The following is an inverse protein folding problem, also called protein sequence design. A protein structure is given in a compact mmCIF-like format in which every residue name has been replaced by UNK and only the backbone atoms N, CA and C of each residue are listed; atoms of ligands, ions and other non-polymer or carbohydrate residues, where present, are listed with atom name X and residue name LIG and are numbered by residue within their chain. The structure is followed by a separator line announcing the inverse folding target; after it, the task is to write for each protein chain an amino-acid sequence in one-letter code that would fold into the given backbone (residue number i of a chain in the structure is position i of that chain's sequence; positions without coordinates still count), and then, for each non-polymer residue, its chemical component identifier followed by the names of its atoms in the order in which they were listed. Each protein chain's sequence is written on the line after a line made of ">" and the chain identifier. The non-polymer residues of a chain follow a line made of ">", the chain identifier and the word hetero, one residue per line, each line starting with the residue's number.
data_IF_171247271348
#
_entry.id   IF_171247271348
#
_cell.length_a   1.000
_cell.length_b   1.000
_cell.length_c   1.000
_cell.angle_alpha   90.00
_cell.angle_beta   90.00
_cell.angle_gamma   90.00
#
_symmetry.space_group_name_H-M   'P 1'
#
loop_
_entity.id
_entity.type
_entity.pdbx_description
1 polymer ?
#
# COMPACT_ATOMS: atom_id res chain seq x y z
N UNK A 1 -16.44 17.20 -5.49
CA UNK A 1 -15.83 16.66 -3.97
C UNK A 1 -17.26 15.52 -3.99
N UNK A 2 -16.39 14.84 -3.15
CA UNK A 2 -17.09 13.28 -2.70
C UNK A 2 -17.11 12.97 -1.50
N UNK A 3 -18.02 13.13 -0.81
CA UNK A 3 -18.18 12.76 1.04
C UNK A 3 -18.41 11.75 1.04
N UNK A 4 -18.10 10.45 1.78
CA UNK A 4 -17.88 9.33 2.27
C UNK A 4 -18.17 9.81 4.01
N UNK A 5 -19.44 9.37 4.18
CA UNK A 5 -20.11 9.25 5.19
C UNK A 5 -19.73 7.62 6.17
N UNK A 6 -19.56 6.71 5.58
CA UNK A 6 -19.53 5.26 6.19
C UNK A 6 -17.78 5.04 6.33
N UNK A 7 -17.61 4.86 7.18
CA UNK A 7 -16.00 4.51 7.56
C UNK A 7 -15.88 4.27 9.20
N UNK A 8 -14.91 4.29 9.65
CA UNK A 8 -13.98 4.55 10.72
C UNK A 8 -12.63 4.80 10.66
N UNK A 9 -12.26 6.28 11.50
CA UNK A 9 -10.97 6.62 12.03
C UNK A 9 -10.60 5.88 13.05
N UNK A 10 -9.90 4.70 13.44
CA UNK A 10 -9.11 3.79 14.47
C UNK A 10 -8.78 5.02 15.35
N UNK A 11 -8.99 4.92 16.31
CA UNK A 11 -7.91 6.01 17.25
C UNK A 11 -6.71 5.60 17.96
N UNK A 12 -6.11 5.19 17.17
CA UNK A 12 -4.50 5.02 17.55
C UNK A 12 -3.86 5.58 17.81
N UNK A 13 -3.01 5.59 19.05
CA UNK A 13 -2.45 6.17 20.08
C UNK A 13 -0.62 6.29 18.72
N UNK A 14 0.23 7.46 19.05
CA UNK A 14 1.16 7.31 18.49
C UNK A 14 1.17 7.99 16.94
N UNK A 15 0.67 9.38 16.65
CA UNK A 15 0.88 9.75 15.34
C UNK A 15 1.54 10.53 15.48
N UNK A 16 2.06 10.41 13.81
CA UNK A 16 3.43 10.79 13.47
C UNK A 16 3.44 12.26 13.79
N UNK A 17 4.70 13.16 14.14
CA UNK A 17 5.04 14.77 13.93
C UNK A 17 4.66 15.05 12.11
N UNK A 18 4.16 15.56 11.46
CA UNK A 18 3.73 16.02 9.74
C UNK A 18 5.39 16.50 9.70
N UNK A 19 6.74 16.79 9.96
CA UNK A 19 7.79 17.12 9.40
C UNK A 19 8.51 16.28 9.20
N UNK A 20 9.60 16.19 8.00
CA UNK A 20 10.26 15.07 7.15
C UNK A 20 11.48 15.22 7.75
N UNK A 21 11.56 14.05 8.57
CA UNK A 21 13.25 13.87 9.07
C UNK A 21 14.25 12.81 7.84
N UNK A 22 15.49 13.08 7.62
CA UNK A 22 16.11 11.88 7.54
C UNK A 22 16.09 10.70 8.03
N UNK A 23 16.05 9.45 7.40
CA UNK A 23 16.28 8.06 8.57
C UNK A 23 17.55 7.94 8.70
N UNK A 24 17.84 6.96 9.58
CA UNK A 24 19.00 6.53 9.78
C UNK A 24 19.57 5.56 8.58
N UNK A 25 21.31 5.70 8.45
CA UNK A 25 21.45 5.02 7.12
C UNK A 25 20.94 3.78 7.20
N UNK A 26 20.61 3.34 6.12
CA UNK A 26 20.57 1.67 5.75
C UNK A 26 21.36 1.10 5.21
N UNK A 27 21.82 -0.19 5.56
CA UNK A 27 22.86 -1.26 5.00
C UNK A 27 22.03 -2.34 4.12
N UNK A 28 20.87 -2.31 3.97
CA UNK A 28 20.86 -3.52 2.74
C UNK A 28 18.66 -2.98 2.51
N UNK A 29 18.64 -3.41 1.23
CA UNK A 29 17.26 -3.52 1.10
C UNK A 29 16.90 -4.76 0.18
N UNK A 30 15.67 -4.90 0.18
CA UNK A 30 15.01 -6.15 -0.23
C UNK A 30 13.83 -5.94 -1.48
N UNK A 31 13.57 -6.46 -2.47
CA UNK A 31 12.05 -6.88 -3.21
C UNK A 31 11.63 -8.10 -2.70
N UNK A 32 10.20 -8.10 -1.92
CA UNK A 32 9.61 -9.28 -1.44
C UNK A 32 9.08 -9.22 -2.57
N UNK A 33 8.93 -10.83 -2.48
CA UNK A 33 8.21 -12.12 -3.63
C UNK A 33 6.58 -11.03 -3.32
N UNK A 34 5.74 -11.16 -1.74
CA UNK A 34 4.58 -11.12 -1.73
C UNK A 34 3.73 -9.92 -2.32
N UNK A 35 4.54 -8.78 -2.54
CA UNK A 35 4.42 -7.89 -2.73
C UNK A 35 3.41 -7.50 -4.50
N UNK A 36 3.75 -8.81 -4.90
CA UNK A 36 3.68 -8.50 -6.17
C UNK A 36 2.71 -9.98 -7.13
N UNK A 37 1.22 -9.74 -6.97
CA UNK A 37 0.17 -10.71 -6.85
C UNK A 37 0.53 -11.69 -7.88
N UNK A 38 1.02 -12.88 -7.62
CA UNK A 38 0.67 -14.15 -9.12
C UNK A 38 2.48 -14.08 -9.74
N UNK A 39 3.37 -12.90 -9.50
CA UNK A 39 4.14 -13.24 -9.66
C UNK A 39 5.12 -14.00 -10.22
N UNK A 40 6.24 -14.61 -10.83
CA UNK A 40 6.73 -15.87 -11.12
C UNK A 40 8.54 -15.25 -11.43
N UNK A 41 9.39 -15.53 -10.69
CA UNK A 41 10.40 -15.13 -10.92
C UNK A 41 10.98 -15.56 -11.54
N UNK A 42 12.07 -15.64 -13.09
CA UNK A 42 12.86 -15.69 -13.66
C UNK A 42 14.05 -15.24 -13.04
N UNK A 43 15.40 -15.65 -12.58
CA UNK A 43 16.50 -15.00 -11.87
C UNK A 43 17.40 -14.37 -13.24
N UNK A 44 17.81 -13.16 -12.49
CA UNK A 44 18.54 -12.88 -14.01
C UNK A 44 20.31 -12.64 -13.48
N UNK A 45 20.15 -12.65 -11.84
CA UNK A 45 20.97 -12.46 -10.62
C UNK A 45 21.36 -13.67 -10.35
N UNK A 46 22.64 -13.98 -9.34
CA UNK A 46 22.99 -14.72 -8.22
C UNK A 46 23.41 -14.26 -7.17
N UNK A 47 23.24 -15.00 -5.50
CA UNK A 47 23.94 -14.65 -5.22
C UNK A 47 25.36 -13.83 -4.95
N UNK A 48 25.67 -12.51 -4.36
CA UNK A 48 27.09 -12.90 -4.70
C UNK A 48 27.50 -11.99 -5.93
N UNK A 49 26.85 -11.69 -6.72
CA UNK A 49 26.42 -10.30 -7.88
C UNK A 49 26.53 -9.32 -7.26
N UNK A 50 27.64 -8.47 -8.27
CA UNK A 50 27.16 -6.81 -8.19
C UNK A 50 26.25 -6.41 -8.66
N UNK A 51 25.50 -5.92 -8.74
CA UNK A 51 24.32 -4.80 -9.37
C UNK A 51 24.19 -3.51 -8.94
N UNK A 52 24.01 -2.83 -10.46
CA UNK A 52 23.61 -1.20 -10.25
C UNK A 52 22.16 -0.97 -9.52
N UNK A 53 21.92 0.13 -9.60
CA UNK A 53 21.20 0.73 -9.54
C UNK A 53 20.13 1.12 -10.99
N UNK A 54 19.43 0.29 -11.34
CA UNK A 54 18.56 0.02 -12.43
C UNK A 54 18.70 -1.02 -13.21
N UNK A 55 19.56 -1.73 -12.96
CA UNK A 55 19.79 -3.39 -13.35
C UNK A 55 18.53 -4.63 -13.35
N UNK A 56 18.57 -5.16 -14.09
CA UNK A 56 17.71 -5.83 -14.21
C UNK A 56 17.92 -7.10 -13.22
N UNK A 57 16.90 -7.51 -12.08
CA UNK A 57 17.21 -8.79 -11.04
C UNK A 57 16.55 -9.94 -11.58
N UNK A 58 15.37 -9.77 -11.76
CA UNK A 58 14.41 -10.51 -12.30
C UNK A 58 13.21 -10.65 -13.83
N UNK A 59 12.61 -11.31 -13.77
CA UNK A 59 11.42 -10.82 -14.54
C UNK A 59 10.48 -11.56 -14.52
N UNK A 60 9.04 -11.11 -14.67
CA UNK A 60 7.91 -11.68 -14.47
C UNK A 60 7.86 -12.96 -15.61
N UNK A 61 8.06 -14.77 -15.65
CA UNK A 61 7.36 -15.06 -16.56
C UNK A 61 6.17 -15.57 -16.93
N UNK A 62 5.22 -15.10 -16.07
CA UNK A 62 3.58 -14.64 -16.58
C UNK A 62 3.58 -13.79 -17.37
N UNK A 63 4.68 -12.35 -17.44
CA UNK A 63 3.67 -11.37 -17.37
C UNK A 63 4.94 -10.77 -18.39
N UNK A 64 5.08 -10.91 -19.86
CA UNK A 64 6.62 -10.90 -20.44
C UNK A 64 6.52 -9.31 -20.89
N UNK A 65 7.97 -9.10 -20.37
CA UNK A 65 8.28 -7.82 -20.58
C UNK A 65 8.20 -6.59 -19.34
N UNK A 66 7.70 -7.83 -18.45
CA UNK A 66 8.16 -6.74 -16.74
C UNK A 66 9.16 -7.33 -16.26
N UNK A 67 9.73 -6.34 -15.77
CA UNK A 67 11.20 -6.49 -15.09
C UNK A 67 11.56 -5.82 -14.12
N UNK A 68 11.75 -6.07 -13.19
CA UNK A 68 12.23 -6.14 -11.83
C UNK A 68 13.59 -5.46 -11.55
N UNK A 69 13.92 -4.41 -11.25
CA UNK A 69 15.91 -3.77 -11.23
C UNK A 69 16.20 -3.40 -9.87
N UNK A 70 16.79 -3.45 -9.62
CA UNK A 70 17.68 -3.01 -8.75
C UNK A 70 17.11 -1.32 -8.26
N UNK A 71 17.11 -1.02 -6.97
CA UNK A 71 16.82 0.33 -6.59
C UNK A 71 18.26 0.86 -6.39
N UNK A 72 19.12 0.07 -6.09
CA UNK A 72 20.34 0.63 -5.41
C UNK A 72 21.75 -0.26 -6.50
N UNK A 73 22.79 0.28 -5.87
CA UNK A 73 23.95 -0.28 -6.22
C UNK A 73 24.39 -1.33 -4.65
N UNK A 74 24.76 -1.89 -5.29
CA UNK A 74 25.16 -3.50 -4.41
C UNK A 74 25.08 -4.43 -4.57
N UNK A 75 25.24 -5.64 -3.56
CA UNK A 75 25.83 -6.85 -3.55
C UNK A 75 24.74 -7.59 -3.40
N UNK A 76 23.56 -8.51 -4.20
CA UNK A 76 22.87 -9.54 -3.70
C UNK A 76 23.71 -10.54 -2.88
N UNK A 77 23.15 -10.27 -1.29
CA UNK A 77 23.32 -10.74 -0.17
C UNK A 77 22.68 -12.10 -0.37
N UNK A 78 21.52 -11.92 -0.53
CA UNK A 78 20.56 -13.31 -0.07
C UNK A 78 19.20 -13.41 -1.09
N UNK A 79 19.15 -14.93 -1.55
CA UNK A 79 17.31 -14.61 -2.57
C UNK A 79 17.35 -15.77 -1.27
N UNK A 80 16.32 -15.52 -0.59
CA UNK A 80 15.06 -16.28 0.13
C UNK A 80 13.96 -16.79 -0.66
N UNK A 81 13.91 -18.41 -0.77
CA UNK A 81 12.90 -18.71 -0.86
C UNK A 81 12.02 -19.73 -0.25
N UNK A 82 10.42 -19.71 -0.13
CA UNK A 82 9.75 -20.42 0.72
C UNK A 82 9.39 -21.76 -0.08
N UNK A 83 8.02 -22.49 0.73
CA UNK A 83 7.60 -23.69 0.06
C UNK A 83 7.64 -23.54 -1.47
N UNK A 84 7.62 -24.51 -2.18
CA UNK A 84 7.65 -24.59 -3.80
C UNK A 84 8.63 -23.78 -4.71
N UNK A 85 9.35 -22.99 -3.94
CA UNK A 85 10.33 -22.18 -4.30
C UNK A 85 9.90 -20.58 -4.32
N UNK A 86 9.14 -20.06 -3.98
CA UNK A 86 8.28 -19.32 -3.98
C UNK A 86 9.07 -18.06 -3.55
N UNK A 87 9.77 -17.15 -4.21
CA UNK A 87 10.39 -15.88 -4.08
C UNK A 87 9.98 -15.11 -2.74
N UNK A 88 10.47 -15.17 -1.33
CA UNK A 88 10.58 -14.77 -0.47
C UNK A 88 10.69 -12.89 -0.31
N UNK A 89 11.91 -13.00 -0.74
CA UNK A 89 12.86 -11.49 -0.59
C UNK A 89 14.32 -12.30 -1.20
N UNK A 90 14.57 -11.04 -1.99
CA UNK A 90 15.94 -10.60 -2.68
C UNK A 90 16.23 -9.47 -2.07
N UNK A 91 17.88 -9.56 -1.13
CA UNK A 91 18.19 -9.16 -0.77
C UNK A 91 19.39 -8.18 -1.44
N UNK A 92 19.69 -7.45 -0.91
CA UNK A 92 20.65 -6.65 -1.55
C UNK A 92 21.59 -5.48 -0.69
N UNK A 93 23.50 -5.41 -0.50
CA UNK A 93 23.70 -4.92 0.85
C UNK A 93 24.09 -3.89 -0.08
N UNK A 94 23.90 -2.62 0.15
CA UNK A 94 24.25 -1.22 -0.36
C UNK A 94 26.23 -1.72 -0.10
N UNK A 95 26.27 -0.80 -1.87
CA UNK A 95 27.42 -0.99 -2.05
C UNK A 95 28.07 -0.05 -3.43
N UNK A 96 28.81 1.32 -3.60
CA UNK A 96 28.87 1.95 -4.21
C UNK A 96 27.93 2.70 -5.25
N UNK A 97 27.96 3.75 -6.14
CA UNK A 97 27.06 4.44 -6.76
C UNK A 97 26.63 4.03 -8.29
N UNK A 98 27.23 2.61 -8.62
CA UNK A 98 26.38 2.71 -10.21
C UNK A 98 25.47 2.39 -10.78
N UNK A 99 25.20 3.65 -11.83
CA UNK A 99 23.43 3.35 -12.24
C UNK A 99 23.56 2.95 -13.73
N UNK A 100 22.44 2.45 -13.91
CA UNK A 100 22.16 2.45 -15.67
C UNK A 100 21.33 3.54 -16.16
N UNK A 101 21.64 4.21 -16.82
CA UNK A 101 20.99 5.46 -17.43
C UNK A 101 19.89 5.11 -18.53
N UNK A 102 18.82 5.62 -18.60
CA UNK A 102 17.54 5.55 -19.26
C UNK A 102 17.35 7.12 -19.85
N UNK A 103 16.61 6.90 -20.97
CA UNK A 103 16.08 7.96 -21.87
C UNK A 103 15.35 9.03 -20.49
N UNK A 104 16.25 9.79 -20.56
CA UNK A 104 15.72 11.76 -20.42
C UNK A 104 15.57 12.46 -21.28
N UNK A 105 14.26 13.18 -20.56
CA UNK A 105 13.48 14.22 -21.90
C UNK A 105 13.63 15.90 -21.01
N UNK A 106 13.58 16.60 -21.89
CA UNK A 106 13.09 17.84 -21.15
C UNK A 106 11.87 18.09 -21.47
N UNK A 107 11.66 18.60 -19.38
CA UNK A 107 9.69 18.51 -19.25
C UNK A 107 8.67 19.18 -20.20
N UNK A 108 9.10 20.43 -20.92
CA UNK A 108 8.00 20.21 -21.99
C UNK A 108 8.28 19.67 -22.79
N UNK A 109 8.82 18.84 -23.00
CA UNK A 109 8.71 17.31 -24.34
C UNK A 109 8.38 16.23 -23.81
N UNK A 110 8.07 15.66 -22.58
CA UNK A 110 7.09 14.95 -21.75
C UNK A 110 5.87 15.16 -22.30
N UNK A 111 5.11 15.83 -22.79
CA UNK A 111 3.78 15.85 -22.99
C UNK A 111 3.48 15.72 -24.74
N UNK A 112 5.04 15.65 -24.50
CA UNK A 112 4.61 15.06 -26.45
C UNK A 112 4.95 13.82 -27.30
N UNK A 113 5.37 12.80 -26.21
CA UNK A 113 6.51 11.49 -25.89
C UNK A 113 4.73 10.77 -26.70
N UNK A 114 5.73 9.75 -27.08
CA UNK A 114 4.39 8.68 -27.74
C UNK A 114 4.19 7.28 -26.90
N UNK A 115 3.34 6.81 -26.52
CA UNK A 115 2.70 5.98 -25.85
C UNK A 115 3.94 4.67 -25.15
N UNK A 116 4.62 4.27 -26.75
CA UNK A 116 5.22 3.46 -26.66
C UNK A 116 6.82 3.90 -26.00
N UNK A 117 7.37 4.76 -25.89
CA UNK A 117 8.55 5.37 -25.63
C UNK A 117 8.16 5.66 -24.04
N UNK A 118 7.41 5.56 -23.73
CA UNK A 118 6.68 5.91 -21.79
C UNK A 118 6.72 4.47 -21.45
N UNK A 119 6.07 3.49 -22.34
CA UNK A 119 6.25 2.02 -22.07
C UNK A 119 7.39 1.76 -21.77
N UNK A 120 8.75 1.37 -22.96
CA UNK A 120 9.73 1.43 -23.02
C UNK A 120 10.24 1.38 -21.87
N UNK A 121 10.52 3.17 -21.56
CA UNK A 121 11.33 3.63 -20.61
C UNK A 121 11.13 3.11 -19.03
N UNK A 122 9.52 2.80 -18.88
CA UNK A 122 9.27 2.27 -17.28
C UNK A 122 9.42 0.99 -17.61
N UNK A 123 8.94 -0.01 -18.84
CA UNK A 123 9.44 -1.14 -18.64
C UNK A 123 10.68 -1.07 -18.03
N UNK A 124 11.79 -0.83 -18.97
CA UNK A 124 13.20 -0.95 -18.40
C UNK A 124 13.71 -0.40 -17.48
N UNK A 125 13.29 0.66 -16.57
CA UNK A 125 13.90 0.92 -15.34
C UNK A 125 13.28 0.25 -14.48
N UNK A 126 12.19 -0.54 -14.58
CA UNK A 126 11.50 -1.57 -13.71
C UNK A 126 10.21 -0.58 -12.99
N UNK A 127 10.10 0.77 -12.97
CA UNK A 127 8.68 1.48 -12.51
C UNK A 127 7.36 1.39 -12.82
N UNK A 128 7.57 0.08 -14.00
CA UNK A 128 6.63 -0.46 -14.41
C UNK A 128 5.43 -1.44 -13.78
N UNK A 129 6.19 -1.61 -12.33
CA UNK A 129 5.96 -2.27 -11.08
C UNK A 129 5.23 -1.68 -10.24
N UNK A 130 5.00 -0.53 -10.54
CA UNK A 130 3.96 0.72 -9.69
C UNK A 130 3.14 0.82 -10.26
N UNK A 131 2.50 -0.08 -11.31
CA UNK A 131 1.27 0.09 -11.96
C UNK A 131 0.67 -1.01 -11.00
N UNK A 132 -0.62 -0.80 -10.52
CA UNK A 132 -1.80 -2.10 -10.62
C UNK A 132 -2.69 -2.20 -11.27
N UNK A 133 -2.83 -3.11 -11.56
CA UNK A 133 -4.76 -3.26 -12.19
C UNK A 133 -5.54 -3.36 -10.94
N UNK A 134 -6.97 -2.94 -11.61
CA UNK A 134 -8.50 -3.88 -11.15
C UNK A 134 -9.11 -3.93 -11.90
N UNK A 135 -9.88 -5.44 -12.40
CA UNK A 135 -9.61 -6.73 -11.03
C UNK A 135 -7.90 -7.09 -10.44
N UNK A 136 -7.85 -7.88 -9.72
CA UNK A 136 -6.98 -8.44 -9.50
C UNK A 136 -5.81 -7.71 -8.59
N UNK A 137 -5.22 -6.47 -8.55
CA UNK A 137 -4.25 -6.06 -7.99
C UNK A 137 -3.02 -6.23 -9.08
N UNK A 138 -2.97 -6.71 -10.22
CA UNK A 138 -1.59 -7.13 -9.93
C UNK A 138 -0.72 -6.53 -11.01
N UNK A 139 0.63 -6.49 -11.54
CA UNK A 139 1.04 -5.19 -12.65
C UNK A 139 0.75 -5.76 -14.05
N UNK A 140 0.13 -5.05 -14.50
CA UNK A 140 -0.37 -5.25 -15.99
C UNK A 140 0.75 -5.72 -16.99
N UNK A 141 0.41 -6.07 -17.87
CA UNK A 141 1.72 -6.32 -18.81
C UNK A 141 1.73 -5.15 -19.71
N UNK A 142 2.92 -4.91 -20.01
CA UNK A 142 3.25 -3.77 -20.98
C UNK A 142 2.99 -3.82 -22.21
N UNK A 143 2.77 -5.00 -22.69
CA UNK A 143 2.01 -5.11 -24.06
C UNK A 143 0.44 -5.57 -23.88
N UNK A 144 -0.63 -5.12 -22.94
CA UNK A 144 -1.45 -5.06 -22.69
C UNK A 144 -2.11 -4.02 -23.66
N UNK A 145 -3.52 -3.98 -23.51
CA UNK A 145 -4.50 -3.03 -24.11
C UNK A 145 -4.20 -1.72 -23.27
N UNK A 146 -4.58 -0.53 -23.57
CA UNK A 146 -5.09 0.50 -22.68
C UNK A 146 -5.89 0.08 -21.66
N UNK A 147 -5.43 0.81 -20.32
CA UNK A 147 -7.04 0.53 -19.52
C UNK A 147 -7.94 1.27 -19.71
N UNK A 148 -9.46 1.37 -19.32
CA UNK A 148 -9.94 2.66 -19.49
C UNK A 148 -9.72 3.99 -18.69
N UNK A 149 -9.00 3.93 -17.41
CA UNK A 149 -8.52 4.77 -16.87
C UNK A 149 -7.44 4.84 -15.95
N UNK A 150 -6.82 5.65 -15.24
CA UNK A 150 -5.44 5.60 -14.41
C UNK A 150 -6.07 5.99 -13.45
N UNK A 151 -5.85 5.54 -11.97
CA UNK A 151 -6.42 6.16 -11.19
C UNK A 151 -4.68 6.49 -9.81
N UNK A 152 -4.12 7.99 -10.16
CA UNK A 152 -3.67 8.19 -8.82
C UNK A 152 -4.13 8.63 -7.14
N UNK A 153 -3.58 7.91 -6.57
CA UNK A 153 -3.85 8.11 -5.08
C UNK A 153 -3.26 8.96 -4.13
N UNK A 154 -3.52 10.37 -4.38
CA UNK A 154 -2.84 11.55 -3.36
C UNK A 154 -3.58 11.95 -2.51
N UNK A 155 -4.43 10.63 -1.65
CA UNK A 155 -4.62 11.17 -0.35
C UNK A 155 -4.73 9.26 0.14
N UNK A 156 -4.05 9.74 1.93
CA UNK A 156 -4.25 8.23 2.30
C UNK A 156 -4.57 8.34 3.65
N UNK A 157 -6.09 8.27 4.24
CA UNK A 157 -6.74 7.64 5.35
C UNK A 157 -6.40 6.54 6.15
N UNK A 158 -5.22 5.74 6.12
CA UNK A 158 -4.81 4.86 6.96
C UNK A 158 -4.67 5.60 8.61
N UNK A 159 -4.92 4.99 9.60
CA UNK A 159 -4.54 4.99 11.04
C UNK A 159 -2.85 5.81 10.66
N UNK A 160 -2.54 6.89 10.91
CA UNK A 160 -1.39 7.19 11.52
C UNK A 160 -0.26 7.36 10.16
N UNK A 161 -0.90 7.75 8.90
CA UNK A 161 0.13 7.52 7.52
C UNK A 161 0.21 9.01 7.15
N UNK A 162 1.10 9.35 6.66
CA UNK A 162 1.82 10.79 6.30
C UNK A 162 0.71 11.25 5.42
N UNK A 163 0.60 12.95 5.50
CA UNK A 163 0.54 13.45 4.49
C UNK A 163 0.82 13.77 3.07
N UNK A 164 0.14 13.25 2.01
CA UNK A 164 0.94 13.15 0.67
C UNK A 164 0.83 14.69 0.15
N UNK A 165 -0.06 15.57 0.37
CA UNK A 165 0.33 17.23 0.45
C UNK A 165 1.84 17.26 0.51
N UNK A 166 2.20 17.30 2.07
CA UNK A 166 3.49 17.91 2.01
C UNK A 166 4.62 16.82 1.38
N UNK A 167 4.86 15.81 1.39
CA UNK A 167 5.56 14.78 0.03
C UNK A 167 5.27 15.24 -1.14
N UNK A 168 4.35 15.82 -1.44
CA UNK A 168 4.24 16.53 -3.30
C UNK A 168 4.78 17.88 -2.88
N UNK A 169 4.33 18.26 -1.97
CA UNK A 169 4.54 19.77 -2.24
C UNK A 169 6.12 20.15 -2.08
N UNK A 170 6.96 19.36 -1.78
CA UNK A 170 8.68 19.20 -1.59
C UNK A 170 9.23 19.08 -3.72
N UNK A 171 8.51 18.45 -4.06
CA UNK A 171 8.88 18.10 -5.04
C UNK A 171 7.82 18.39 -6.19
N UNK A 172 6.67 19.25 -6.46
CA UNK A 172 5.78 19.40 -7.16
C UNK A 172 6.01 18.92 -8.91
N UNK A 173 7.17 19.65 -9.00
CA UNK A 173 7.52 19.72 -10.28
C UNK A 173 7.51 18.16 -11.00
N UNK A 174 8.24 17.28 -9.94
CA UNK A 174 8.21 15.64 -10.47
C UNK A 174 6.89 15.11 -10.44
N UNK A 175 6.11 15.54 -9.67
CA UNK A 175 4.83 15.02 -10.08
C UNK A 175 3.58 15.30 -10.78
N UNK A 176 4.00 16.56 -11.41
CA UNK A 176 3.23 16.85 -12.60
C UNK A 176 4.24 16.49 -13.60
N UNK A 177 5.57 16.11 -14.01
CA UNK A 177 6.30 15.47 -14.96
C UNK A 177 5.51 13.91 -15.23
N UNK A 178 5.64 13.65 -13.87
CA UNK A 178 4.95 12.05 -13.40
C UNK A 178 3.45 11.72 -14.17
N UNK A 179 2.91 12.88 -13.83
CA UNK A 179 1.09 13.01 -14.40
C UNK A 179 1.08 12.96 -15.73
N UNK A 180 2.28 13.91 -16.41
CA UNK A 180 2.87 14.04 -18.27
C UNK A 180 2.53 12.73 -18.66
N UNK A 181 3.65 11.84 -18.38
CA UNK A 181 4.23 10.41 -18.63
C UNK A 181 3.03 9.77 -18.03
N UNK A 182 2.06 9.72 -17.74
CA UNK A 182 1.41 8.31 -17.07
C UNK A 182 0.27 8.72 -17.64
N UNK A 183 -0.38 10.48 -18.43
CA UNK A 183 -1.62 10.46 -19.29
C UNK A 183 -1.13 9.61 -20.54
N UNK A 184 -0.17 9.29 -21.20
CA UNK A 184 0.09 8.61 -22.05
C UNK A 184 -0.13 7.38 -22.34
N UNK A 185 -0.12 6.35 -20.93
CA UNK A 185 -0.89 5.06 -20.88
C UNK A 185 -2.12 4.57 -21.09
N UNK A 186 -3.15 5.36 -21.15
CA UNK A 186 -4.28 5.52 -21.04
C UNK A 186 -4.76 6.76 -22.15
N UNK A 187 -5.77 6.32 -22.93
CA UNK A 187 -6.65 6.68 -23.67
C UNK A 187 -7.95 7.42 -22.98
N UNK A 188 -8.67 7.04 -21.89
CA UNK A 188 -9.09 7.35 -21.12
C UNK A 188 -8.69 8.43 -19.75
N UNK A 189 -9.64 8.87 -19.00
CA UNK A 189 -9.12 10.14 -18.09
C UNK A 189 -7.69 9.76 -17.42
N UNK A 190 -6.67 10.49 -17.01
CA UNK A 190 -6.51 10.48 -15.45
C UNK A 190 -7.21 11.02 -14.40
N UNK A 191 -7.37 9.67 -13.29
CA UNK A 191 -7.93 10.66 -12.01
C UNK A 191 -6.67 10.44 -11.14
N UNK A 192 -6.71 12.13 -10.78
CA UNK A 192 -6.21 12.37 -9.38
C UNK A 192 -7.47 12.86 -8.30
N UNK A 193 -7.27 11.84 -7.35
CA UNK A 193 -7.50 11.83 -6.34
C UNK A 193 -7.06 12.25 -4.85
N UNK A 194 -7.90 13.35 -4.40
CA UNK A 194 -6.92 14.26 -3.18
C UNK A 194 -8.18 14.32 -1.92
N UNK A 195 -6.98 14.91 -1.21
CA UNK A 195 -8.20 15.04 -0.14
C UNK A 195 -8.99 16.05 0.28
N UNK A 196 -9.52 16.66 0.68
CA UNK A 196 -10.90 17.68 0.47
C UNK A 196 -10.22 19.26 0.62
N UNK A 197 -9.13 19.17 1.54
CA UNK A 197 -8.33 20.53 1.93
C UNK A 197 -7.25 21.12 0.74
N UNK A 198 -6.91 19.48 -0.22
CA UNK A 198 -5.61 19.65 -0.97
C UNK A 198 -5.62 20.61 -2.20
N UNK A 199 -5.01 21.62 -1.81
CA UNK A 199 -5.07 22.97 -2.65
C UNK A 199 -4.16 23.09 -4.28
N UNK A 200 -3.01 22.04 -3.91
CA UNK A 200 -1.79 22.46 -4.57
C UNK A 200 -2.28 22.33 -6.21
N UNK A 201 -2.99 21.82 -7.33
CA UNK A 201 -3.49 21.88 -7.91
C UNK A 201 -4.58 22.36 -8.30
N UNK A 202 -5.46 23.52 -7.76
CA UNK A 202 -6.35 24.07 -7.77
C UNK A 202 -5.88 25.29 -8.76
N UNK A 203 -6.62 25.80 -10.18
CA UNK A 203 -6.36 26.27 -10.72
C UNK A 203 -5.13 26.56 -11.94
N UNK A 204 -4.36 25.36 -11.26
CA UNK A 204 -3.17 24.29 -12.70
C UNK A 204 -3.93 23.91 -13.45
N UNK A 205 -3.37 23.88 -14.80
CA UNK A 205 -3.45 23.16 -16.54
C UNK A 205 -2.92 21.89 -15.78
N UNK A 206 -3.17 20.75 -15.05
CA UNK A 206 -2.97 19.66 -14.70
C UNK A 206 -3.64 18.67 -16.13
N UNK A 207 -2.89 17.85 -16.57
CA UNK A 207 -3.64 16.70 -17.57
C UNK A 207 -4.73 15.61 -16.66
N UNK A 208 -4.56 15.90 -15.74
CA UNK A 208 -5.33 14.82 -14.67
C UNK A 208 -6.67 15.27 -14.50
N UNK A 209 -8.02 14.90 -14.07
CA UNK A 209 -9.21 15.32 -13.60
C UNK A 209 -8.89 14.93 -12.34
N UNK A 210 -9.14 16.24 -11.32
CA UNK A 210 -9.10 16.74 -10.02
C UNK A 210 -10.50 15.72 -9.14
N UNK A 211 -10.43 14.85 -8.48
CA UNK A 211 -11.48 14.36 -7.58
C UNK A 211 -10.85 14.61 -5.88
N UNK A 212 -11.79 15.62 -5.57
CA UNK A 212 -11.40 15.51 -4.03
C UNK A 212 -12.60 14.29 -3.30
N UNK A 213 -11.92 13.83 -2.44
CA UNK A 213 -12.26 12.66 -1.30
C UNK A 213 -12.44 13.39 -0.03
N UNK A 214 -13.34 13.29 0.57
CA UNK A 214 -13.89 13.78 2.36
C UNK A 214 -14.40 12.82 2.90
N UNK A 215 -14.21 12.48 4.56
CA UNK A 215 -14.74 11.65 5.38
C UNK A 215 -13.87 11.10 6.02
N UNK A 216 -14.09 9.52 6.82
CA UNK A 216 -13.13 8.86 7.44
C UNK A 216 -13.04 7.89 6.67
N UNK A 217 -11.60 6.95 6.97
CA UNK A 217 -10.78 5.95 6.26
C UNK A 217 -12.41 4.92 5.91
N UNK A 218 -12.65 4.53 5.31
CA UNK A 218 -11.47 4.69 3.83
C UNK A 218 -11.96 5.10 2.50
N UNK A 219 -11.93 6.69 3.07
CA UNK A 219 -12.13 7.42 1.95
C UNK A 219 -11.06 7.68 1.10
N UNK A 220 -9.88 7.66 1.68
CA UNK A 220 -8.68 7.69 0.87
C UNK A 220 -8.10 6.56 0.29
N UNK A 221 -8.74 4.99 0.24
CA UNK A 221 -8.71 3.84 -0.61
C UNK A 221 -8.63 4.05 -1.77
N UNK A 222 -7.84 3.59 -2.52
CA UNK A 222 -8.36 3.67 -4.09
C UNK A 222 -9.66 2.52 -4.71
N UNK A 223 -9.84 1.33 -3.94
CA UNK A 223 -11.17 1.05 -4.01
C UNK A 223 -12.49 1.98 -3.97
N UNK A 224 -12.58 2.95 -3.13
CA UNK A 224 -13.07 3.61 -2.68
C UNK A 224 -13.51 5.08 -4.12
N UNK A 225 -11.85 5.34 -4.00
CA UNK A 225 -12.21 6.08 -5.52
C UNK A 225 -12.82 5.56 -6.98
N UNK A 226 -12.52 4.42 -6.69
CA UNK A 226 -13.12 3.48 -8.12
C UNK A 226 -14.41 3.35 -8.04
N UNK A 227 -15.17 3.09 -6.62
CA UNK A 227 -16.21 2.62 -7.20
C UNK A 227 -16.99 4.07 -7.14
N UNK A 228 -16.82 5.49 -6.80
CA UNK A 228 -17.59 6.50 -7.26
C UNK A 228 -16.99 7.48 -8.01
N UNK A 229 -16.21 6.47 -9.18
CA UNK A 229 -15.77 7.04 -10.36
C UNK A 229 -15.71 6.88 -11.20
N UNK A 230 -15.17 5.58 -11.75
CA UNK A 230 -15.43 4.83 -12.54
C UNK A 230 -15.41 3.55 -12.31
N UNK A 231 -15.92 2.40 -11.86
CA UNK A 231 -16.30 1.12 -11.35
C UNK A 231 -15.80 0.15 -12.36
N UNK A 232 -14.90 -0.66 -11.59
CA UNK A 232 -14.28 -2.00 -12.88
C UNK A 232 -15.80 -3.08 -12.76
N UNK A 233 -15.31 -4.31 -13.89
CA UNK A 233 -15.80 -5.72 -14.05
C UNK A 233 -14.79 -6.45 -14.69
N UNK A 234 -15.47 -7.53 -14.87
CA UNK A 234 -14.69 -8.32 -15.69
C UNK A 234 -14.39 -8.19 -16.96
N UNK A 235 -15.14 -7.22 -17.85
CA UNK A 235 -14.69 -6.86 -19.15
C UNK A 235 -14.15 -5.33 -19.10
N UNK A 236 -14.06 -4.88 -17.84
CA UNK A 236 -13.68 -3.07 -17.75
C UNK A 236 -12.41 -3.23 -16.35
N UNK A 237 -10.84 -3.04 -16.84
CA UNK A 237 -10.11 -2.66 -16.25
C UNK A 237 -9.90 -1.18 -16.26
N UNK A 238 -9.19 -1.24 -15.09
CA UNK A 238 -8.20 0.45 -14.36
C UNK A 238 -6.73 -0.07 -13.95
N UNK A 239 -6.09 1.36 -13.82
CA UNK A 239 -4.90 1.13 -13.29
C UNK A 239 -4.73 1.86 -12.11
N UNK A 240 -3.94 1.90 -10.92
CA UNK A 240 -3.58 2.61 -9.98
C UNK A 240 -2.27 2.42 -9.70
N UNK A 241 -1.80 3.52 -9.21
CA UNK A 241 -1.04 4.25 -8.88
C UNK A 241 -1.07 5.33 -7.62
N UNK A 242 0.57 5.27 -6.68
CA UNK A 242 0.45 5.68 -5.59
C UNK A 242 1.17 7.42 -5.84
N UNK A 243 0.75 8.42 -5.39
CA UNK A 243 1.68 9.44 -5.32
C UNK A 243 3.01 9.53 -5.50
N UNK A 244 3.83 8.82 -4.70
CA UNK A 244 5.28 8.45 -4.57
C UNK A 244 5.89 7.84 -5.66
N UNK A 245 5.18 6.95 -6.05
CA UNK A 245 5.29 6.63 -7.65
C UNK A 245 5.64 7.19 -8.59
N UNK A 246 4.80 8.42 -8.67
CA UNK A 246 4.57 9.47 -9.36
C UNK A 246 5.72 10.46 -9.62
N UNK A 247 6.21 10.42 -7.95
CA UNK A 247 7.34 11.49 -8.23
C UNK A 247 8.49 11.19 -8.55
N UNK A 248 8.69 9.35 -8.23
CA UNK A 248 9.05 9.07 -8.72
C UNK A 248 10.16 8.49 -10.44
N UNK A 249 9.10 8.13 -11.44
CA UNK A 249 8.48 8.57 -12.58
C UNK A 249 8.77 9.87 -13.25
N UNK A 250 8.45 10.98 -12.75
CA UNK A 250 8.54 12.28 -12.98
C UNK A 250 10.39 12.40 -12.91
N UNK A 251 11.02 11.74 -12.24
CA UNK A 251 12.56 11.96 -11.92
C UNK A 251 13.20 11.50 -12.63
N UNK A 252 12.34 10.05 -13.04
CA UNK A 252 13.28 9.18 -14.26
C UNK A 252 13.38 9.46 -15.34
N UNK A 253 11.74 10.52 -15.85
CA UNK A 253 12.16 11.19 -16.56
C UNK A 253 12.37 12.44 -17.29
N UNK A 254 13.36 13.27 -16.21
CA UNK A 254 13.82 14.22 -16.39
C UNK A 254 15.13 14.16 -15.42
N UNK A 255 15.84 13.16 -15.09
CA UNK A 255 16.83 12.56 -14.71
C UNK A 255 17.62 11.63 -15.91
N UNK A 256 16.82 10.51 -16.63
CA UNK A 256 17.30 9.69 -16.68
C UNK A 256 17.91 8.61 -15.86
N UNK A 257 17.37 8.82 -14.66
CA UNK A 257 17.78 7.56 -12.89
C UNK A 257 16.75 7.25 -12.15
N UNK A 258 16.96 6.33 -11.78
CA UNK A 258 15.88 5.74 -10.73
C UNK A 258 16.23 6.65 -9.31
N UNK A 259 15.10 7.09 -9.18
CA UNK A 259 15.30 7.81 -7.71
C UNK A 259 14.35 6.55 -6.70
N UNK A 260 15.23 6.09 -5.68
CA UNK A 260 14.85 5.16 -4.86
C UNK A 260 14.27 5.83 -3.68
N UNK A 261 14.27 6.63 -3.65
CA UNK A 261 13.61 7.92 -2.03
C UNK A 261 12.51 7.45 -1.46
N UNK A 262 11.79 7.25 -0.56
CA UNK A 262 10.17 7.08 -0.32
C UNK A 262 10.69 8.21 1.47
N UNK A 263 9.40 8.53 1.58
CA UNK A 263 9.24 8.67 2.72
C UNK A 263 7.95 8.28 3.49
N UNK A 264 8.17 7.73 4.84
CA UNK A 264 7.32 7.00 5.16
C UNK A 264 7.06 7.38 6.84
N UNK A 265 5.69 7.36 7.43
CA UNK A 265 5.54 7.42 8.82
C UNK A 265 6.26 6.20 9.03
N UNK A 266 6.95 6.45 10.60
CA UNK A 266 7.51 6.12 11.46
C UNK A 266 6.39 6.51 12.52
N UNK A 267 5.66 5.57 13.22
CA UNK A 267 4.52 5.48 14.03
C UNK A 267 4.10 4.51 15.00
N UNK A 268 2.94 4.72 15.46
CA UNK A 268 2.07 3.63 16.30
C UNK A 268 2.77 3.99 17.91
N UNK A 269 2.04 3.13 19.18
CA UNK A 269 1.97 3.40 20.47
C UNK A 269 3.37 3.13 21.27
N UNK A 270 4.07 1.95 20.61
CA UNK A 270 5.53 1.46 20.73
C UNK A 270 6.86 2.64 20.25
N UNK A 271 6.29 3.41 19.45
CA UNK A 271 7.46 4.32 18.96
C UNK A 271 7.66 5.74 19.61
N UNK A 272 8.78 5.75 19.96
CA UNK A 272 9.66 6.60 21.32
C UNK A 272 9.34 8.30 20.47
N UNK A 273 9.27 8.42 19.21
CA UNK A 273 9.26 9.70 18.34
C UNK A 273 8.41 9.31 17.43
N UNK A 274 7.39 9.44 17.11
CA UNK A 274 6.24 9.53 15.93
C UNK A 274 6.67 10.48 14.71
N UNK A 275 7.02 10.17 14.08
CA UNK A 275 7.72 11.45 13.05
C UNK A 275 7.71 10.70 11.19
N UNK A 276 7.54 11.61 10.22
CA UNK A 276 8.04 11.22 9.03
C UNK A 276 9.54 11.03 9.04
N UNK A 277 10.41 9.67 8.20
CA UNK A 277 11.24 9.54 7.77
C UNK A 277 11.85 9.39 6.57
N UNK A 278 13.01 9.73 6.00
CA UNK A 278 13.15 9.84 4.51
C UNK A 278 13.46 8.70 4.64
N UNK A 279 13.90 7.64 3.36
CA UNK A 279 14.23 6.26 3.45
C UNK A 279 14.18 6.01 1.86
N UNK A 280 14.63 5.10 1.94
CA UNK A 280 14.86 4.14 0.60
C UNK A 280 13.06 2.78 0.32
N UNK A 281 13.13 2.96 -1.10
CA UNK A 281 12.52 1.77 -1.46
C UNK A 281 12.63 0.35 -0.88
N UNK A 282 12.07 -0.71 -0.20
CA UNK A 282 12.52 -1.69 0.06
C UNK A 282 13.73 -1.50 1.33
N UNK A 283 13.79 -0.54 2.13
CA UNK A 283 14.83 -0.35 3.45
C UNK A 283 14.86 -1.23 4.17
N UNK A 284 15.72 -1.68 4.83
CA UNK A 284 16.00 -2.68 6.00
C UNK A 284 15.09 -2.24 7.16
N UNK A 285 13.84 -2.72 8.02
CA UNK A 285 13.38 -1.87 8.93
C UNK A 285 14.38 -1.95 9.95
N UNK A 286 15.12 -3.34 10.45
CA UNK A 286 16.09 -3.63 11.46
C UNK A 286 17.07 -2.40 11.19
N UNK A 287 17.27 -1.45 10.15
CA UNK A 287 18.46 -0.34 10.03
C UNK A 287 17.68 0.87 10.67
N UNK A 288 16.39 1.55 10.36
CA UNK A 288 15.46 2.26 10.66
C UNK A 288 15.32 2.15 12.47
N UNK A 289 14.83 1.06 12.83
CA UNK A 289 14.12 1.33 14.24
C UNK A 289 14.87 1.34 15.48
N UNK A 290 16.46 1.04 15.26
CA UNK A 290 17.00 0.96 16.83
C UNK A 290 17.34 2.41 17.71
N UNK A 291 17.01 2.07 18.73
CA UNK A 291 16.51 3.08 19.70
C UNK A 291 15.69 4.03 19.49
N UNK A 292 14.50 3.55 18.80
CA UNK A 292 13.45 3.89 18.34
C UNK A 292 11.80 3.51 18.93
N UNK A 293 12.14 2.39 19.36
CA UNK A 293 10.86 1.67 20.36
C UNK A 293 11.04 1.72 22.01
N UNK A 294 9.94 1.54 22.14
CA UNK A 294 10.10 1.68 23.69
C UNK A 294 9.90 0.26 24.09
N UNK A 295 10.05 -0.12 25.62
CA UNK A 295 10.51 -1.33 26.30
C UNK A 295 8.98 -2.39 25.97
N UNK A 296 9.27 -3.41 25.66
CA UNK A 296 8.72 -4.66 25.58
C UNK A 296 8.89 -5.63 24.02
N UNK A 297 7.58 -6.64 24.37
CA UNK A 297 7.49 -7.10 22.71
C UNK A 297 7.33 -6.45 21.91
N UNK A 298 7.88 -6.01 20.81
CA UNK A 298 7.00 -4.93 20.01
C UNK A 298 7.01 -5.88 18.18
N UNK A 299 5.71 -5.71 17.76
CA UNK A 299 5.47 -6.19 16.37
C UNK A 299 5.61 -4.93 15.97
N UNK A 300 6.83 -4.79 14.84
CA UNK A 300 7.08 -4.03 13.87
C UNK A 300 5.91 -4.28 13.05
N UNK A 301 5.14 -3.43 12.07
CA UNK A 301 4.41 -3.76 10.50
C UNK A 301 5.19 -3.31 9.47
N UNK A 302 5.14 -3.65 8.31
CA UNK A 302 5.38 -2.88 7.22
C UNK A 302 4.24 -2.62 6.71
N UNK A 303 3.66 -1.34 6.65
CA UNK A 303 2.54 -0.54 6.09
C UNK A 303 1.70 -0.49 7.38
N UNK A 304 0.46 -0.20 7.27
CA UNK A 304 -0.80 0.12 8.46
C UNK A 304 -0.79 -1.31 9.14
N UNK A 305 -1.73 -0.56 10.06
CA UNK A 305 -2.00 -1.70 11.34
C UNK A 305 -3.21 -2.20 10.42
N UNK A 306 -3.68 -1.97 10.05
CA UNK A 306 -5.20 -2.52 9.09
C UNK A 306 -4.97 -3.43 7.89
N UNK A 307 -3.61 -3.11 6.83
CA UNK A 307 -2.97 -3.89 5.70
C UNK A 307 -1.88 -4.30 5.82
N UNK A 308 -1.02 -3.88 6.78
CA UNK A 308 0.32 -4.09 6.74
C UNK A 308 1.04 -5.50 7.18
N UNK A 309 2.03 -5.89 6.76
CA UNK A 309 2.88 -7.26 7.25
C UNK A 309 3.55 -7.15 7.98
N UNK A 310 3.65 -8.44 9.19
CA UNK A 310 4.64 -8.44 9.92
C UNK A 310 6.01 -8.32 9.24
N UNK A 311 6.95 -7.28 10.10
CA UNK A 311 8.55 -6.63 9.88
C UNK A 311 9.13 -7.07 10.87
N UNK A 312 8.71 -7.77 12.02
CA UNK A 312 9.90 -7.73 13.12
C UNK A 312 10.95 -8.67 12.85
N UNK A 313 12.08 -8.70 13.54
CA UNK A 313 13.37 -9.35 13.20
C UNK A 313 12.75 -10.92 13.37
N UNK A 314 12.51 -10.95 14.69
CA UNK A 314 11.89 -12.40 14.89
C UNK A 314 11.38 -13.05 14.22
N UNK A 315 10.36 -12.31 13.52
CA UNK A 315 9.70 -13.30 12.50
C UNK A 315 10.05 -13.63 11.35
N UNK A 316 10.07 -15.07 10.90
CA UNK A 316 10.91 -15.65 9.91
C UNK A 316 12.11 -15.40 9.85
N UNK A 317 13.20 -15.44 10.84
CA UNK A 317 14.47 -15.17 10.76
C UNK A 317 14.99 -13.85 9.57
N UNK A 318 13.84 -12.51 9.66
CA UNK A 318 13.81 -11.33 8.98
C UNK A 318 14.15 -11.33 7.95
N UNK A 319 13.58 -12.42 7.12
CA UNK A 319 12.90 -12.40 5.54
C UNK A 319 12.35 -11.23 5.08
N UNK A 320 11.56 -11.47 5.93
CA UNK A 320 10.64 -10.22 5.55
C UNK A 320 10.74 -8.54 6.20
N UNK A 321 11.46 -8.68 7.05
CA UNK A 321 12.35 -7.36 7.50
C UNK A 321 12.28 -6.38 6.99
N UNK A 322 11.55 -6.26 5.65
CA UNK A 322 11.54 -4.95 4.82
C UNK A 322 10.60 -4.12 4.79
N UNK A 323 10.75 -2.89 4.23
CA UNK A 323 9.28 -2.43 3.72
C UNK A 323 8.92 -2.97 2.44
N UNK A 324 7.66 -2.63 2.52
CA UNK A 324 6.77 -3.54 1.36
C UNK A 324 6.77 -2.61 0.10
N UNK A 325 6.99 -2.96 -1.11
CA UNK A 325 6.84 -2.20 -1.99
C UNK A 325 5.95 -1.01 -2.32
N UNK A 326 4.46 -0.82 -1.79
CA UNK A 326 3.80 -0.06 -1.49
C UNK A 326 3.50 0.47 -0.35
N UNK A 327 4.39 0.39 0.86
CA UNK A 327 3.72 -0.03 2.22
C UNK A 327 4.29 1.45 2.14
N UNK A 328 3.60 3.10 2.60
CA UNK A 328 3.92 4.11 3.02
C UNK A 328 4.04 4.12 5.17
N UNK A 329 4.04 3.19 5.55
CA UNK A 329 4.29 3.76 7.03
C UNK A 329 5.12 2.23 7.59
N UNK A 330 5.94 2.39 8.53
CA UNK A 330 6.06 1.50 9.53
C UNK A 330 5.40 1.80 11.10
N UNK A 331 4.83 0.94 11.65
CA UNK A 331 3.86 0.75 12.61
C UNK A 331 4.09 -0.27 13.10
N UNK A 332 4.31 0.06 14.69
CA UNK A 332 5.10 -0.44 15.95
C UNK A 332 3.65 -0.46 16.99
N UNK A 333 3.35 -1.93 17.33
CA UNK A 333 2.25 -2.18 18.54
C UNK A 333 3.23 -3.15 19.31
N UNK A 334 2.37 -3.20 20.54
CA UNK A 334 3.00 -4.37 21.68
C UNK A 334 2.15 -5.49 21.50
N UNK A 335 3.23 -6.56 21.65
CA UNK A 335 2.45 -7.79 21.21
C UNK A 335 1.67 -8.11 22.49
N UNK A 336 0.48 -8.71 22.16
CA UNK A 336 -0.72 -9.15 23.71
C UNK A 336 -0.58 -10.07 24.16
N UNK A 337 0.92 -10.57 24.57
CA UNK A 337 0.32 -11.84 25.01
C UNK A 337 -0.36 -11.43 26.58
N UNK A 338 -0.25 -10.73 27.33
CA UNK A 338 -0.94 -10.35 28.82
C UNK A 338 -2.24 -10.45 28.79
N UNK A 339 -2.87 -10.88 29.54
CA UNK A 339 -4.28 -11.33 29.92
C UNK A 339 -4.85 -11.02 31.24
N UNK A 340 -5.53 -9.78 30.95
CA UNK A 340 -5.99 -8.93 31.72
C UNK A 340 -6.39 -9.51 33.04
N UNK A 341 -6.48 -9.36 34.38
CA UNK A 341 -7.77 -10.42 35.31
C UNK A 341 -8.87 -9.51 35.40
N UNK A 342 -9.82 -10.60 35.30
CA UNK A 342 -11.25 -10.15 35.30
C UNK A 342 -11.63 -9.07 34.14
N UNK A 343 -10.76 -9.02 33.08
CA UNK A 343 -11.48 -8.26 31.84
C UNK A 343 -12.61 -7.71 31.34
N UNK A 344 -13.48 -9.38 31.70
CA UNK A 344 -14.96 -9.15 31.15
C UNK A 344 -15.94 -8.16 31.69
N UNK A 345 -15.66 -7.99 33.43
CA UNK A 345 -16.09 -7.12 34.35
C UNK A 345 -16.06 -5.94 34.17
N UNK A 346 -14.46 -5.40 33.55
CA UNK A 346 -13.78 -4.11 33.74
C UNK A 346 -15.01 -3.14 33.03
N UNK A 347 -15.09 -2.01 33.89
CA UNK A 347 -16.21 -1.05 32.90
C UNK A 347 -15.25 -0.30 31.49
N UNK A 348 -13.94 -0.66 31.51
CA UNK A 348 -13.26 -0.29 30.61
C UNK A 348 -13.11 1.12 29.64
N UNK A 349 -12.63 2.24 30.79
CA UNK A 349 -12.39 3.54 30.73
C UNK A 349 -11.31 3.82 29.48
N UNK A 350 -10.16 3.46 29.57
CA UNK A 350 -9.74 2.78 28.64
C UNK A 350 -9.26 2.35 27.95
N UNK A 351 -10.31 1.56 26.96
CA UNK A 351 -10.33 0.52 26.17
C UNK A 351 -11.09 1.22 25.13
N UNK A 352 -10.85 0.99 24.11
CA UNK A 352 -11.58 0.68 22.56
C UNK A 352 -11.99 -0.32 22.05
N UNK A 353 -13.47 -0.02 21.39
CA UNK A 353 -14.40 -1.61 20.66
C UNK A 353 -15.05 -0.18 20.09
N UNK A 354 -14.74 -0.94 18.11
CA UNK A 354 -15.61 -0.47 17.52
C UNK A 354 -17.41 -0.53 17.77
N UNK A 355 -17.97 -1.31 18.91
CA UNK A 355 -19.11 -1.57 19.44
C UNK A 355 -18.97 -0.34 20.60
N UNK A 356 -20.13 0.59 20.66
CA UNK A 356 -20.27 1.14 22.46
C UNK A 356 -20.61 0.07 23.68
N UNK A 357 -19.62 -0.48 24.02
CA UNK A 357 -19.36 -1.60 24.88
C UNK A 357 -18.83 -1.32 26.12
N UNK A 358 -18.12 0.11 25.99
CA UNK A 358 -17.01 0.48 27.21
C UNK A 358 -17.50 1.62 27.73
N UNK A 359 -17.31 2.05 28.80
CA UNK A 359 -17.80 3.26 29.72
C UNK A 359 -16.54 4.69 28.27
N UNK A 360 -15.63 4.07 27.91
CA UNK A 360 -14.58 5.20 26.85
C UNK A 360 -15.59 5.62 25.61
N UNK A 361 -16.38 4.35 25.33
CA UNK A 361 -17.52 5.41 24.69
C UNK A 361 -18.19 6.54 24.52
N UNK A 362 -18.40 6.72 26.11
CA UNK A 362 -18.90 7.42 26.49
C UNK A 362 -18.66 8.98 27.00
N UNK A 363 -17.65 8.93 26.77
CA UNK A 363 -16.82 10.14 26.32
C UNK A 363 -16.77 10.75 25.20
N UNK A 364 -17.12 12.45 25.36
CA UNK A 364 -17.58 13.35 24.31
C UNK A 364 -16.22 13.45 23.47
N UNK A 365 -15.37 13.47 24.19
CA UNK A 365 -13.79 13.57 23.39
C UNK A 365 -13.28 12.60 22.68
N UNK A 366 -13.68 13.15 21.31
CA UNK A 366 -13.00 12.82 19.88
C UNK A 366 -11.49 12.55 19.92
N UNK A 367 -11.16 13.23 21.38
CA UNK A 367 -9.72 13.41 21.08
C UNK A 367 -8.64 11.98 21.61
N UNK A 368 -9.83 10.46 22.39
CA UNK A 368 -8.93 10.00 23.31
C UNK A 368 -8.48 9.43 22.29
N UNK A 369 -6.93 8.97 22.55
CA UNK A 369 -6.15 7.98 21.53
C UNK A 369 -6.08 6.38 22.54
N UNK A 370 -5.83 5.16 22.19
CA UNK A 370 -5.60 4.05 22.90
C UNK A 370 -4.22 3.58 22.24
N UNK A 371 -3.79 2.80 23.36
CA UNK A 371 -2.41 1.99 22.90
C UNK A 371 -3.14 0.82 22.85
N UNK A 372 -2.91 0.33 21.10
CA UNK A 372 -3.72 -1.03 19.97
C UNK A 372 -2.78 -1.96 20.96
N UNK A 373 -2.97 -3.86 20.81
CA UNK A 373 -2.07 -4.21 21.26
C UNK A 373 -2.50 -5.31 20.38
N UNK A 374 -1.46 -6.66 19.50
CA UNK A 374 -2.05 -7.83 18.80
C UNK A 374 -3.11 -8.55 19.44
N UNK A 375 -3.72 -7.89 20.83
CA UNK A 375 -4.82 -9.34 21.27
C UNK A 375 -6.18 -8.61 20.18
N UNK A 376 -6.85 -9.94 19.77
CA UNK A 376 -8.01 -9.95 19.04
C UNK A 376 -9.00 -10.08 20.50
N UNK A 377 -8.36 -10.06 21.88
CA UNK A 377 -9.35 -10.03 22.46
C UNK A 377 -11.03 -10.52 22.97
N UNK A 378 -10.43 -11.94 21.98
CA UNK A 378 -11.77 -12.70 21.57
C UNK A 378 -11.41 -14.24 20.64
N UNK A 379 -11.99 -15.19 20.91
CA UNK A 379 -11.73 -16.51 19.79
C UNK A 379 -12.20 -15.99 18.89
N UNK A 380 -12.22 -16.92 17.48
CA UNK A 380 -12.99 -17.21 16.47
C UNK A 380 -14.14 -17.82 16.54
N UNK A 381 -15.76 -16.89 16.00
CA UNK A 381 -16.91 -17.42 16.09
C UNK A 381 -17.38 -17.52 14.98
N UNK A 382 -18.39 -18.09 14.64
CA UNK A 382 -19.41 -17.63 13.00
C UNK A 382 -19.70 -16.20 13.12
N UNK A 383 -19.87 -16.03 11.61
CA UNK A 383 -20.22 -14.88 11.74
C UNK A 383 -21.98 -14.08 12.32
N UNK A 384 -21.64 -12.91 12.76
CA UNK A 384 -23.15 -12.74 12.89
C UNK A 384 -23.26 -11.25 11.82
N UNK A 385 -24.77 -10.74 11.70
CA UNK A 385 -24.61 -9.84 10.85
C UNK A 385 -25.43 -8.77 12.03
N UNK A 386 -24.67 -8.33 12.47
CA UNK A 386 -24.84 -6.85 13.69
C UNK A 386 -25.08 -5.57 12.71
N UNK A 387 -25.17 -5.33 11.33
CA UNK A 387 -25.11 -4.48 10.86
C UNK A 387 -23.68 -3.45 10.92
N UNK A 388 -22.36 -4.59 11.37
CA UNK A 388 -21.61 -3.36 11.83
C UNK A 388 -20.38 -3.03 10.36
N UNK A 389 -21.06 -4.26 9.18
CA UNK A 389 -20.06 -4.34 8.07
C UNK A 389 -20.62 -2.56 7.06
N UNK A 390 -22.07 -2.33 7.53
CA UNK A 390 -22.67 -2.00 6.93
C UNK A 390 -22.08 -0.37 6.92
N UNK A 391 -21.81 0.09 8.11
CA UNK A 391 -21.41 1.59 8.94
C UNK A 391 -20.02 1.24 8.19
N UNK A 392 -19.30 0.84 7.92
CA UNK A 392 -17.74 0.77 7.63
C UNK A 392 -17.39 0.67 6.08
N UNK A 393 -18.59 -0.06 5.11
CA UNK A 393 -18.25 -0.10 3.78
C UNK A 393 -18.52 1.01 3.41
N UNK A 394 -18.46 2.13 2.64
CA UNK A 394 -18.76 2.56 2.01
C UNK A 394 -19.45 2.54 0.57
N UNK A 395 -19.20 1.39 -0.26
CA UNK A 395 -19.42 0.98 -1.59
C UNK A 395 -20.83 0.62 -1.48
N UNK A 396 -21.51 0.85 -2.36
CA UNK A 396 -23.14 0.84 -2.73
C UNK A 396 -23.43 -0.70 -2.81
N UNK A 397 -23.17 -1.48 -1.81
CA UNK A 397 -23.65 -3.22 -2.20
C UNK A 397 -23.85 -3.50 -0.72
N UNK A 398 -24.39 -5.09 -0.52
CA UNK A 398 -24.61 -5.42 0.36
C UNK A 398 -23.43 -6.39 1.48
N UNK A 399 -22.54 -5.80 1.93
CA UNK A 399 -21.34 -5.93 2.41
C UNK A 399 -21.72 -7.01 3.43
N UNK A 400 -22.66 -7.66 4.62
CA UNK A 400 -22.45 -8.72 5.11
C UNK A 400 -23.19 -10.09 3.91
N UNK A 401 -23.68 -9.65 2.86
CA UNK A 401 -24.25 -11.14 1.69
C UNK A 401 -22.31 -11.03 1.09
N UNK A 402 -21.90 -10.22 0.50
CA UNK A 402 -21.02 -10.24 -0.21
C UNK A 402 -19.85 -11.33 1.12
N UNK A 403 -19.23 -10.49 1.99
CA UNK A 403 -18.50 -11.27 3.00
C UNK A 403 -18.76 -12.94 3.22
N UNK A 404 -20.30 -13.35 3.36
CA UNK A 404 -20.98 -14.67 3.29
C UNK A 404 -20.51 -15.32 2.08
N UNK A 405 -20.71 -14.56 0.87
CA UNK A 405 -20.25 -15.61 -0.30
C UNK A 405 -18.95 -15.64 -0.53
N UNK A 406 -18.26 -14.77 0.01
CA UNK A 406 -16.50 -14.55 0.05
C UNK A 406 -16.22 -16.00 1.05
N UNK A 407 -16.87 -15.86 2.01
CA UNK A 407 -16.07 -16.72 3.22
C UNK A 407 -16.74 -18.65 2.66
N UNK A 408 -17.87 -19.03 1.99
CA UNK A 408 -18.09 -20.05 1.40
C UNK A 408 -17.52 -20.25 0.52
N UNK A 409 -16.78 -19.48 -0.66
CA UNK A 409 -16.47 -19.60 -1.64
C UNK A 409 -17.45 -19.70 -2.93
N UNK A 410 -18.51 -19.07 -3.08
CA UNK A 410 -19.47 -18.57 -3.82
C UNK A 410 -18.86 -17.80 -4.72
N UNK A 411 -17.87 -18.00 -5.66
CA UNK A 411 -17.17 -17.25 -6.59
C UNK A 411 -18.67 -16.23 -7.97
N UNK A 412 -19.44 -16.67 -8.13
CA UNK A 412 -20.48 -16.05 -9.03
C UNK A 412 -21.37 -15.17 -8.01
N UNK A 413 -21.81 -15.61 -7.05
CA UNK A 413 -22.61 -14.43 -6.35
C UNK A 413 -21.52 -13.46 -5.48
N UNK A 414 -20.16 -13.70 -5.06
CA UNK A 414 -19.28 -12.78 -5.15
C UNK A 414 -19.04 -11.72 -6.15
N UNK A 415 -18.75 -12.47 -7.79
CA UNK A 415 -18.88 -11.32 -8.67
C UNK A 415 -20.02 -10.58 -8.63
N UNK A 416 -21.52 -11.10 -8.70
CA UNK A 416 -22.54 -9.98 -8.78
C UNK A 416 -22.55 -9.24 -7.53
N UNK A 417 -21.89 -8.90 -6.23
CA UNK A 417 -22.07 -8.50 -5.44
C UNK A 417 -20.76 -7.52 -5.55
N UNK A 418 -19.89 -7.42 -6.51
CA UNK A 418 -19.12 -6.17 -6.74
C UNK A 418 -17.71 -6.52 -6.31
N UNK A 419 -17.17 -7.79 -6.12
CA UNK A 419 -16.23 -8.01 -5.19
C UNK A 419 -14.73 -7.84 -6.02
N UNK A 420 -14.95 -7.88 -7.67
CA UNK A 420 -14.06 -7.41 -8.79
C UNK A 420 -13.73 -6.37 -8.30
N UNK A 421 -14.14 -5.45 -7.75
CA UNK A 421 -13.73 -3.95 -7.69
C UNK A 421 -12.69 -3.98 -6.37
N UNK A 422 -12.52 -4.98 -5.45
CA UNK A 422 -12.00 -4.56 -4.26
C UNK A 422 -10.31 -5.34 -4.28
N UNK A 423 -9.69 -5.17 -3.24
CA UNK A 423 -8.59 -5.61 -2.82
C UNK A 423 -8.13 -5.85 -1.03
N UNK A 424 -7.51 -6.26 -0.45
CA UNK A 424 -7.56 -6.95 0.70
C UNK A 424 -7.58 -5.97 1.46
N UNK A 425 -6.77 -4.60 1.35
CA UNK A 425 -7.09 -3.26 2.38
C UNK A 425 -8.52 -2.88 2.23
N UNK A 426 -9.50 -2.69 1.39
CA UNK A 426 -10.89 -2.35 1.35
C UNK A 426 -12.04 -3.09 2.32
N UNK A 427 -11.04 -4.07 2.66
CA UNK A 427 -11.99 -5.40 3.81
C UNK A 427 -11.43 -5.54 5.15
N UNK A 428 -10.49 -4.15 5.00
CA UNK A 428 -9.17 -4.71 6.40
C UNK A 428 -10.31 -3.87 7.36
N UNK A 429 -11.36 -2.81 7.52
CA UNK A 429 -12.34 -2.11 8.59
C UNK A 429 -13.27 -3.01 8.57
N UNK A 430 -13.67 -3.92 7.80
CA UNK A 430 -14.25 -5.25 7.72
C UNK A 430 -13.94 -6.01 9.10
N UNK A 431 -12.56 -7.01 8.45
CA UNK A 431 -12.07 -7.51 9.38
C UNK A 431 -12.18 -7.09 11.26
N UNK A 432 -11.50 -5.52 10.73
CA UNK A 432 -11.52 -5.10 12.26
C UNK A 432 -13.20 -4.96 13.33
N UNK A 433 -13.76 -4.74 12.74
CA UNK A 433 -15.13 -4.54 13.41
C UNK A 433 -15.82 -5.82 13.54
N UNK A 434 -15.43 -6.85 12.99
CA UNK A 434 -16.05 -8.23 13.06
C UNK A 434 -16.08 -8.94 13.87
N UNK A 435 -17.16 -9.30 14.55
CA UNK A 435 -17.60 -10.28 15.73
C UNK A 435 -16.97 -11.23 16.41
N UNK A 436 -16.90 -11.80 14.85
CA UNK A 436 -16.74 -13.33 14.35
C UNK A 436 -14.70 -13.69 14.20
N UNK A 437 -14.64 -12.27 14.12
CA UNK A 437 -12.62 -12.51 13.75
C UNK A 437 -11.95 -12.91 12.81
N UNK A 438 -13.17 -12.79 11.88
CA UNK A 438 -12.59 -13.05 10.46
C UNK A 438 -11.14 -12.46 9.79
N UNK A 439 -10.46 -12.53 9.05
CA UNK A 439 -9.36 -12.34 8.16
C UNK A 439 -10.06 -12.17 6.89
N UNK A 440 -10.55 -11.13 6.33
CA UNK A 440 -11.21 -11.39 5.30
C UNK A 440 -10.26 -10.83 4.04
N UNK A 441 -9.34 -10.23 4.01
CA UNK A 441 -8.09 -9.98 2.84
C UNK A 441 -7.71 -11.09 2.30
N UNK A 442 -6.94 -12.33 3.35
CA UNK A 442 -6.81 -13.41 2.63
C UNK A 442 -8.02 -14.40 1.82
N UNK A 443 -8.75 -14.13 2.73
CA UNK A 443 -10.36 -14.76 1.72
C UNK A 443 -10.83 -14.61 0.43
N UNK A 444 -10.62 -12.80 0.52
CA UNK A 444 -11.11 -12.20 -0.81
C UNK A 444 -9.97 -12.65 -1.64
N UNK A 445 -8.86 -12.17 -1.59
CA UNK A 445 -7.71 -12.80 -2.39
C UNK A 445 -7.68 -14.54 -3.21
N UNK A 446 -7.90 -15.32 -1.92
CA UNK A 446 -8.01 -16.51 -2.88
C UNK A 446 -9.79 -16.38 -3.61
N UNK A 447 -10.43 -15.61 -3.26
CA UNK A 447 -11.70 -15.94 -4.43
C UNK A 447 -11.25 -15.48 -5.36
N UNK A 448 -10.79 -13.96 -5.46
CA UNK A 448 -10.24 -13.46 -6.59
C UNK A 448 -9.09 -14.25 -7.50
N UNK A 449 -8.48 -14.96 -6.90
CA UNK A 449 -7.58 -16.13 -7.39
C UNK A 449 -7.93 -17.18 -8.25
N UNK A 450 -9.02 -17.49 -7.34
CA UNK A 450 -10.20 -18.42 -8.13
C UNK A 450 -10.99 -18.51 -9.37
N UNK A 451 -11.20 -16.84 -9.14
CA UNK A 451 -12.21 -16.09 -10.70
C UNK A 451 -11.39 -16.06 -11.77
N UNK A 452 -10.00 -15.50 -11.60
CA UNK A 452 -9.61 -14.98 -12.62
C UNK A 452 -8.82 -16.38 -13.55
N UNK A 453 -9.01 -17.63 -12.81
CA UNK A 453 -8.42 -18.97 -13.67
C UNK A 453 -9.54 -20.01 -14.08
N UNK A 454 -10.89 -19.51 -13.53
CA UNK A 454 -11.90 -20.24 -13.88
C UNK A 454 -13.05 -19.46 -14.92
N UNK A 455 -12.41 -18.17 -15.06
CA UNK A 455 -13.01 -17.34 -16.02
C UNK A 455 -14.00 -16.86 -15.22
#
# INVERSE_FOLDING_TARGET
>A
MVKINKGIDIPLSGSPEQIIYNGKPIQSIAIIGDDYIGMKPTMAVKVGAKVKAGQILFSDKKTEGVHFTSPVSGLVEAINRGERRVLQSLVIKLQGNDKENFKQYDAKDIPKLNRSDVIDNLAKSGLWTSLRTRPYSKVPSPNSDSPSSIFVTAVDTNPLAASPELIISERKEDFENGLSALKHLTYGPLHLCTFGYFDLFEGSNTCATLHKFTGPHPSGLVGTHIHFIDPVSAAKTVWTIGYQDVLAIGALFTSGNIDPQRVVSLCGPQTLKPRLIRTLIGANINDLIPDELREGENRVISGSILSGRIASASYLNGVFSYLGRYHTQITTILEGHQREFLRYISPGSNRHSALPIYLSSMSQTNDKKFHFTTNTNGSERAMVPVGNYEKVMPLDGLPTQLLRALIVGDTEIAQKLGCLELEEEDLALCSYVCVGKYEYGPILRNNLSRIEKEG
#
